data_IF_183833230928
#
_entry.id   IF_183833230928
#
_cell.length_a   1.000
_cell.length_b   1.000
_cell.length_c   1.000
_cell.angle_alpha   90.00
_cell.angle_beta   90.00
_cell.angle_gamma   90.00
#
_symmetry.space_group_name_H-M   'P 1'
#
loop_
_entity.id
_entity.type
_entity.pdbx_description
1 polymer ?
#
# COMPACT_ATOMS: atom_id res chain seq x y z
N UNK A 1 17.49 2.92 25.64
CA UNK A 1 16.48 1.60 25.27
C UNK A 1 16.24 1.63 23.94
N UNK A 2 16.02 0.55 23.00
CA UNK A 2 15.61 0.21 21.71
C UNK A 2 13.98 -0.37 21.78
N UNK A 3 13.47 -0.53 21.06
CA UNK A 3 12.06 -0.85 20.64
C UNK A 3 11.71 -1.51 19.42
N UNK A 4 11.33 -2.64 19.67
CA UNK A 4 11.48 -3.72 18.54
C UNK A 4 10.49 -3.14 17.62
N UNK A 5 10.47 -3.62 16.57
CA UNK A 5 8.97 -2.83 15.65
C UNK A 5 8.73 -3.84 14.37
N UNK A 6 7.61 -3.93 13.42
CA UNK A 6 7.08 -4.54 12.55
C UNK A 6 8.34 -3.86 11.58
N UNK A 7 8.73 -4.90 10.00
CA UNK A 7 9.62 -4.15 8.80
C UNK A 7 8.65 -3.15 8.05
N UNK A 8 7.24 -3.23 8.00
CA UNK A 8 6.22 -1.96 7.58
C UNK A 8 6.31 -1.33 8.38
N UNK A 9 6.37 -1.30 9.56
CA UNK A 9 6.58 0.28 10.99
C UNK A 9 7.86 1.10 10.72
N UNK A 10 9.02 -0.12 10.20
CA UNK A 10 10.74 0.61 10.33
C UNK A 10 10.22 1.30 8.82
N UNK A 11 9.26 0.75 7.76
CA UNK A 11 9.40 1.35 6.39
C UNK A 11 8.73 2.69 6.78
N UNK A 12 7.89 2.54 7.37
CA UNK A 12 6.47 3.35 7.38
C UNK A 12 7.21 5.34 7.70
N UNK A 13 8.16 4.44 8.72
CA UNK A 13 8.88 5.53 10.15
C UNK A 13 9.93 6.28 9.40
N UNK A 14 10.54 4.96 8.15
CA UNK A 14 12.10 5.72 7.39
C UNK A 14 11.34 6.65 6.23
N UNK A 15 10.11 6.33 5.36
CA UNK A 15 9.64 7.38 4.64
C UNK A 15 8.84 8.66 5.02
N UNK A 16 8.62 8.43 6.43
CA UNK A 16 7.93 9.87 7.01
C UNK A 16 9.37 10.84 7.11
N UNK A 17 10.30 10.20 7.59
CA UNK A 17 11.70 11.08 7.87
C UNK A 17 11.88 11.52 7.06
N UNK A 18 12.25 10.71 5.86
CA UNK A 18 12.75 11.27 4.43
C UNK A 18 12.01 12.25 3.75
N UNK A 19 10.78 12.27 3.80
CA UNK A 19 9.57 13.27 3.48
C UNK A 19 10.28 14.65 4.75
N UNK A 20 10.19 14.60 5.69
CA UNK A 20 10.58 15.16 6.95
C UNK A 20 11.36 15.90 6.22
N UNK A 21 12.73 15.61 6.10
CA UNK A 21 13.95 15.74 5.59
C UNK A 21 14.23 16.40 4.43
N UNK A 22 13.30 16.17 3.33
CA UNK A 22 13.07 17.09 2.21
C UNK A 22 12.19 18.38 2.39
N UNK A 23 10.98 18.01 3.39
CA UNK A 23 9.81 19.52 2.96
C UNK A 23 10.38 20.33 4.54
N UNK A 24 10.73 19.88 5.84
CA UNK A 24 11.43 20.97 6.77
C UNK A 24 12.54 21.62 6.31
N UNK A 25 11.88 23.17 6.69
CA UNK A 25 13.33 24.28 5.71
C UNK A 25 14.16 24.41 7.05
N UNK A 26 13.41 24.10 8.86
CA UNK A 26 14.36 24.69 9.51
C UNK A 26 15.50 23.57 9.75
N UNK A 27 17.16 24.44 9.96
CA UNK A 27 18.24 23.30 9.80
C UNK A 27 18.35 22.58 10.90
N UNK A 28 18.11 23.35 11.94
CA UNK A 28 18.22 22.33 13.35
C UNK A 28 17.22 21.38 13.53
N UNK A 29 16.37 21.40 12.99
CA UNK A 29 15.07 20.21 12.81
C UNK A 29 15.49 19.32 12.11
N UNK A 30 16.22 19.57 10.35
CA UNK A 30 16.57 18.64 9.27
C UNK A 30 17.47 17.68 9.87
N UNK A 31 18.50 18.49 10.76
CA UNK A 31 19.83 17.36 11.33
C UNK A 31 19.09 16.92 12.52
N UNK A 32 18.18 16.88 12.97
CA UNK A 32 17.69 16.18 14.14
C UNK A 32 16.87 14.46 13.32
N UNK A 33 16.22 15.18 12.40
CA UNK A 33 15.76 14.38 10.95
C UNK A 33 16.22 13.24 11.40
N UNK A 34 17.60 13.60 10.47
CA UNK A 34 18.69 13.18 9.66
C UNK A 34 19.76 11.70 10.92
N UNK A 35 19.44 12.41 12.23
CA UNK A 35 20.02 11.70 12.72
C UNK A 35 18.84 10.20 13.60
N UNK A 36 17.71 10.55 12.95
CA UNK A 36 16.84 9.77 12.73
C UNK A 36 17.01 8.79 11.91
N UNK A 37 17.22 9.39 11.23
CA UNK A 37 17.21 8.32 9.53
C UNK A 37 18.43 8.01 9.60
N UNK A 38 19.51 8.16 10.47
CA UNK A 38 21.03 7.19 10.71
C UNK A 38 20.76 6.21 11.34
N UNK A 39 19.60 6.35 12.24
CA UNK A 39 19.15 5.12 13.31
C UNK A 39 18.39 4.20 12.57
N UNK A 40 17.89 4.49 11.64
CA UNK A 40 16.99 3.02 10.41
C UNK A 40 18.42 2.76 9.68
N UNK A 41 19.51 3.11 9.70
CA UNK A 41 20.03 2.68 8.63
C UNK A 41 19.80 0.83 8.41
N UNK A 42 19.76 -0.46 9.39
CA UNK A 42 19.15 -0.96 8.91
C UNK A 42 18.13 -1.67 7.84
N UNK A 43 16.99 -0.48 7.90
CA UNK A 43 15.81 -0.76 7.10
C UNK A 43 16.59 -0.21 5.62
N UNK A 44 17.69 0.53 5.15
CA UNK A 44 17.69 0.29 3.69
C UNK A 44 17.83 -0.61 2.54
N UNK A 45 18.74 -1.89 3.69
CA UNK A 45 18.53 -2.98 3.01
C UNK A 45 17.79 -3.58 2.56
N UNK A 46 16.36 -3.27 3.64
CA UNK A 46 15.05 -3.70 3.21
C UNK A 46 14.50 -2.73 2.34
N UNK A 47 14.39 -1.57 2.04
CA UNK A 47 14.07 -0.66 1.20
C UNK A 47 15.07 -1.05 -0.48
N UNK A 48 16.02 -1.40 -0.37
CA UNK A 48 16.06 -1.88 -1.90
C UNK A 48 15.96 -3.50 -2.23
N UNK A 49 15.54 -4.35 -1.32
CA UNK A 49 14.90 -5.60 -1.63
C UNK A 49 13.28 -5.09 -2.10
N UNK A 50 12.74 -4.29 -1.42
CA UNK A 50 11.23 -3.98 -1.54
C UNK A 50 10.86 -2.46 -2.01
N UNK A 51 11.44 -2.02 -3.57
CA UNK A 51 11.47 -0.47 -3.54
C UNK A 51 10.17 -0.04 -4.49
N UNK A 52 9.13 -1.06 -4.57
CA UNK A 52 8.04 -0.74 -4.89
C UNK A 52 7.40 -0.14 -3.63
N UNK A 53 7.37 -1.51 -2.82
CA UNK A 53 6.62 -1.02 -1.93
C UNK A 53 6.65 0.32 -0.90
N UNK A 54 7.96 0.46 -0.75
CA UNK A 54 8.44 1.27 -0.38
C UNK A 54 8.17 2.91 -0.76
N UNK A 55 8.36 2.45 -2.42
CA UNK A 55 7.83 3.84 -3.32
C UNK A 55 6.61 4.05 -2.71
N UNK A 56 5.19 3.31 -2.69
CA UNK A 56 4.16 3.60 -2.60
C UNK A 56 3.60 4.12 -0.98
N UNK A 57 4.35 3.02 -0.02
CA UNK A 57 3.98 3.44 1.53
C UNK A 57 4.40 5.01 1.71
N UNK A 58 5.71 5.49 0.91
CA UNK A 58 6.02 7.08 0.31
C UNK A 58 5.11 7.94 -0.07
N UNK A 59 4.46 7.40 -0.87
CA UNK A 59 3.83 7.81 -1.64
C UNK A 59 2.11 8.26 -1.23
N UNK A 60 1.83 7.83 -0.42
CA UNK A 60 0.62 8.02 0.57
C UNK A 60 0.98 8.45 1.87
N UNK A 61 2.06 8.25 1.92
CA UNK A 61 2.36 9.25 3.40
C UNK A 61 2.72 10.63 2.83
N UNK A 62 3.06 10.88 1.02
CA UNK A 62 3.28 11.87 1.28
C UNK A 62 1.79 13.11 0.71
N UNK A 63 1.13 12.10 0.22
CA UNK A 63 -0.66 12.55 0.16
C UNK A 63 -0.81 13.05 1.51
N UNK A 64 -1.09 12.21 2.48
CA UNK A 64 -1.32 12.67 4.13
C UNK A 64 -0.77 13.77 4.86
N UNK A 65 1.01 14.03 4.09
CA UNK A 65 1.35 15.28 4.42
C UNK A 65 0.85 16.34 3.76
N UNK A 66 0.43 16.24 2.34
CA UNK A 66 0.07 17.13 1.59
C UNK A 66 -2.05 18.18 1.84
N UNK A 67 -2.51 17.18 2.39
CA UNK A 67 -3.95 17.02 3.03
C UNK A 67 -3.64 17.52 4.21
N UNK A 68 -2.40 17.05 5.72
CA UNK A 68 -2.51 18.01 6.88
C UNK A 68 -1.41 19.41 6.68
N UNK A 69 -1.77 19.89 5.84
CA UNK A 69 -1.06 21.41 5.47
C UNK A 69 -1.78 21.91 5.16
N UNK A 70 -2.96 21.57 4.21
CA UNK A 70 -4.38 22.36 4.40
C UNK A 70 -5.41 22.26 4.76
N UNK A 71 -5.46 21.35 6.15
CA UNK A 71 -6.77 20.77 6.35
C UNK A 71 -6.78 22.15 8.11
N UNK A 72 -7.63 22.82 7.72
CA UNK A 72 -8.55 23.66 8.38
C UNK A 72 -10.02 23.81 9.07
N UNK A 73 -9.65 23.57 10.14
CA UNK A 73 -11.17 22.99 11.17
C UNK A 73 -12.57 24.28 10.57
N UNK A 74 -11.48 25.73 10.14
CA UNK A 74 -12.59 26.11 9.85
C UNK A 74 -13.77 26.28 8.66
N UNK A 75 -12.84 25.51 7.63
CA UNK A 75 -13.01 25.66 5.98
C UNK A 75 -14.30 24.49 5.87
N UNK A 76 -14.96 24.80 5.11
CA UNK A 76 -16.08 23.91 4.58
C UNK A 76 -15.76 22.26 4.50
N UNK A 77 -14.58 22.37 3.61
CA UNK A 77 -13.90 20.95 2.76
C UNK A 77 -13.29 20.10 4.51
N UNK A 78 -13.23 20.45 5.57
CA UNK A 78 -12.76 20.17 6.49
C UNK A 78 -13.16 18.69 6.77
N UNK A 79 -14.36 18.40 6.17
CA UNK A 79 -14.90 17.03 6.95
C UNK A 79 -14.70 16.11 5.89
N UNK A 80 -14.53 16.85 4.42
CA UNK A 80 -14.12 16.02 3.21
C UNK A 80 -12.59 15.36 2.95
N UNK A 81 -11.62 16.82 3.59
CA UNK A 81 -10.19 16.40 3.67
C UNK A 81 -9.79 15.03 4.93
N UNK A 82 -10.77 15.15 5.62
CA UNK A 82 -10.47 14.50 7.17
C UNK A 82 -10.96 13.23 7.21
N UNK A 83 -11.77 13.23 6.01
CA UNK A 83 -12.11 11.47 5.89
C UNK A 83 -10.79 10.88 4.84
N UNK A 84 -10.56 12.17 3.47
CA UNK A 84 -9.70 11.26 2.76
C UNK A 84 -8.25 11.06 2.92
N UNK A 85 -7.99 11.56 4.71
CA UNK A 85 -6.78 11.55 4.79
C UNK A 85 -7.31 10.20 6.48
N UNK A 86 -8.84 9.79 6.63
CA UNK A 86 -8.86 8.82 7.42
C UNK A 86 -8.87 7.66 6.40
N UNK A 87 -9.18 7.82 5.49
CA UNK A 87 -9.04 6.73 4.12
C UNK A 87 -7.25 6.10 3.62
N UNK A 88 -6.63 6.78 3.81
CA UNK A 88 -4.91 7.07 3.13
C UNK A 88 -4.49 6.14 4.40
N UNK A 89 -4.85 6.69 5.38
CA UNK A 89 -4.60 6.31 6.78
C UNK A 89 -4.74 4.69 7.00
N UNK A 90 -6.31 4.13 6.20
CA UNK A 90 -6.59 2.56 6.41
C UNK A 90 -5.44 2.20 5.20
N UNK A 91 -5.60 2.91 4.08
CA UNK A 91 -4.34 2.24 2.39
C UNK A 91 -3.25 1.87 3.26
N UNK A 92 -2.60 3.20 4.01
CA UNK A 92 -0.96 2.91 4.54
C UNK A 92 -0.80 2.00 5.60
N UNK A 93 -1.99 1.58 5.96
CA UNK A 93 -1.92 0.23 7.42
C UNK A 93 -1.45 -1.38 6.15
N UNK A 94 -2.61 -1.16 5.57
CA UNK A 94 -2.56 -2.23 4.27
C UNK A 94 -1.34 -2.22 3.75
N UNK A 95 -1.09 -1.45 3.23
CA UNK A 95 0.93 -1.35 2.50
C UNK A 95 1.88 -1.81 3.43
N UNK A 96 1.77 -1.52 4.35
CA UNK A 96 2.36 -1.86 5.91
C UNK A 96 2.42 -3.15 6.27
N UNK A 97 1.07 -3.74 6.43
CA UNK A 97 0.87 -5.32 6.18
C UNK A 97 1.65 -6.15 4.90
N UNK A 98 0.92 -5.93 3.97
CA UNK A 98 2.04 -6.03 2.75
C UNK A 98 3.41 -6.67 3.24
N UNK A 99 4.28 -5.45 3.63
CA UNK A 99 5.67 -5.62 4.04
C UNK A 99 5.69 -6.41 4.78
N UNK A 100 5.38 -6.74 5.87
CA UNK A 100 5.26 -7.46 6.76
C UNK A 100 5.01 -8.82 6.97
N UNK A 101 4.33 -9.12 5.48
CA UNK A 101 3.80 -10.68 5.19
C UNK A 101 5.13 -11.10 4.21
N UNK A 102 5.40 -10.23 3.19
CA UNK A 102 6.73 -10.33 2.70
C UNK A 102 8.17 -10.58 3.67
N UNK A 103 8.24 -10.35 4.27
CA UNK A 103 9.32 -10.04 5.47
C UNK A 103 9.11 -11.35 6.24
N UNK A 104 7.65 -12.04 6.21
CA UNK A 104 7.51 -12.52 7.41
C UNK A 104 7.86 -12.13 9.05
N UNK A 105 7.44 -10.99 8.72
CA UNK A 105 7.74 -9.87 10.54
C UNK A 105 7.48 -11.06 11.35
N UNK A 106 8.12 -10.73 12.50
CA UNK A 106 7.38 -11.44 14.10
C UNK A 106 6.91 -10.56 14.98
N UNK A 107 6.79 -9.42 14.42
CA UNK A 107 5.59 -8.79 14.66
C UNK A 107 4.68 -7.90 13.75
N UNK A 108 3.53 -7.62 13.79
CA UNK A 108 2.71 -7.69 12.80
C UNK A 108 1.68 -6.57 13.83
N UNK A 109 1.26 -4.73 13.37
CA UNK A 109 0.58 -3.80 14.02
C UNK A 109 -1.19 -4.50 13.84
N UNK A 110 -2.04 -4.17 14.16
CA UNK A 110 -3.30 -4.97 14.24
C UNK A 110 -4.44 -3.45 14.34
N UNK A 111 -5.18 -3.32 13.47
CA UNK A 111 -6.64 -2.71 13.92
C UNK A 111 -7.63 -3.38 13.81
N UNK A 112 -8.92 -2.60 14.11
CA UNK A 112 -9.92 -2.88 14.50
C UNK A 112 -10.93 -3.24 13.08
N UNK A 113 -10.06 -3.33 12.14
CA UNK A 113 -10.88 -3.20 10.57
C UNK A 113 -11.83 -4.35 10.28
N UNK A 114 -12.94 -4.77 9.91
CA UNK A 114 -13.23 -5.81 9.25
C UNK A 114 -12.39 -6.45 7.97
N UNK A 115 -11.98 -7.69 7.16
CA UNK A 115 -11.51 -7.94 6.50
C UNK A 115 -12.05 -7.38 5.19
N UNK A 116 -11.55 -6.82 4.70
CA UNK A 116 -12.64 -6.75 2.79
C UNK A 116 -11.51 -7.33 2.00
N UNK A 117 -12.48 -8.23 1.53
CA UNK A 117 -11.70 -9.50 0.49
C UNK A 117 -12.13 -8.37 -0.73
N UNK A 118 -11.39 -8.74 -1.80
CA UNK A 118 -12.10 -8.11 -3.36
C UNK A 118 -11.75 -9.74 -4.02
N UNK A 119 -12.43 -9.84 -4.45
CA UNK A 119 -12.95 -11.08 -5.58
C UNK A 119 -12.32 -10.62 -6.81
N UNK A 120 -11.72 -11.44 -7.49
CA UNK A 120 -11.03 -11.07 -8.91
C UNK A 120 -11.86 -12.23 -9.90
N UNK A 121 -12.95 -11.89 -10.58
CA UNK A 121 -13.61 -12.88 -11.67
C UNK A 121 -13.27 -12.03 -13.15
N UNK A 122 -12.27 -13.45 -13.42
CA UNK A 122 -11.82 -12.65 -14.84
C UNK A 122 -12.32 -13.69 -16.18
N UNK A 123 -13.32 -12.95 -17.02
CA UNK A 123 -13.53 -13.71 -18.17
C UNK A 123 -12.82 -14.01 -19.11
N UNK A 124 -12.42 -14.95 -18.73
CA UNK A 124 -11.17 -15.52 -19.73
C UNK A 124 -11.55 -17.05 -20.11
N UNK A 125 -11.35 -17.62 -21.43
CA UNK A 125 -11.73 -19.22 -21.46
C UNK A 125 -10.43 -19.67 -21.07
N UNK A 126 -10.48 -20.75 -19.59
CA UNK A 126 -9.52 -21.67 -19.51
C UNK A 126 -8.32 -22.38 -20.15
N UNK A 127 -9.60 -22.71 -21.23
CA UNK A 127 -8.54 -23.81 -22.04
C UNK A 127 -7.94 -22.82 -23.45
N UNK A 128 -8.00 -21.87 -23.76
CA UNK A 128 -7.36 -21.09 -25.11
C UNK A 128 -6.33 -19.52 -24.03
N UNK A 129 -6.85 -19.31 -23.25
CA UNK A 129 -5.73 -18.28 -23.01
C UNK A 129 -5.61 -18.54 -21.33
N UNK A 130 -4.01 -18.80 -21.46
CA UNK A 130 -3.04 -18.62 -19.85
C UNK A 130 -2.49 -17.55 -19.55
N UNK A 131 -3.20 -16.44 -19.43
CA UNK A 131 -3.11 -15.29 -19.48
C UNK A 131 -2.60 -15.18 -18.07
N UNK A 132 -1.17 -14.75 -17.97
CA UNK A 132 -0.47 -14.43 -16.93
C UNK A 132 0.12 -12.84 -16.91
N UNK A 133 -0.56 -12.54 -15.34
CA UNK A 133 -0.57 -11.72 -14.71
C UNK A 133 0.86 -11.32 -13.79
N UNK A 134 0.86 -9.66 -14.38
CA UNK A 134 2.31 -9.58 -13.56
C UNK A 134 2.12 -8.33 -12.22
N UNK A 135 1.05 -8.07 -12.53
CA UNK A 135 0.82 -7.02 -11.36
C UNK A 135 -0.80 -6.75 -11.49
N UNK A 136 -1.98 -6.25 -10.40
CA UNK A 136 -2.92 -5.83 -10.50
C UNK A 136 -3.30 -4.41 -9.96
N UNK A 137 -3.34 -3.42 -9.82
CA UNK A 137 -4.19 -2.22 -9.56
C UNK A 137 -5.18 -2.03 -9.21
N UNK A 138 -5.34 -2.05 -8.51
CA UNK A 138 -6.69 -1.28 -7.67
C UNK A 138 -6.64 0.13 -7.78
N UNK A 139 -7.44 1.18 -7.58
CA UNK A 139 -7.76 2.85 -7.24
C UNK A 139 -6.91 2.56 -6.10
N UNK A 140 -7.20 1.32 -4.85
CA UNK A 140 -7.34 1.42 -3.75
C UNK A 140 -6.15 0.32 -2.76
N UNK A 141 -5.87 -0.60 -3.86
CA UNK A 141 -4.60 -1.48 -3.43
C UNK A 141 -4.04 -1.86 -3.95
N UNK A 142 -2.41 -1.97 -4.70
CA UNK A 142 -1.86 -2.66 -5.90
C UNK A 142 -1.06 -3.68 -5.02
N UNK A 143 -1.56 -4.79 -5.58
CA UNK A 143 -0.96 -6.39 -5.53
C UNK A 143 0.29 -6.71 -7.26
N UNK A 144 1.65 -7.02 -6.29
CA UNK A 144 2.93 -7.49 -7.31
C UNK A 144 3.22 -8.59 -6.49
N UNK A 145 3.14 -9.45 -7.92
CA UNK A 145 3.69 -11.19 -7.97
C UNK A 145 5.42 -11.59 -8.27
N UNK A 146 5.89 -11.48 -7.48
CA UNK A 146 7.24 -12.00 -7.55
C UNK A 146 7.62 -12.92 -8.82
N UNK A 147 6.03 -13.36 -9.22
CA UNK A 147 6.23 -14.53 -10.46
C UNK A 147 4.94 -14.87 -11.13
N UNK A 148 4.71 -15.14 -12.16
CA UNK A 148 3.29 -15.29 -13.13
C UNK A 148 2.46 -16.35 -11.73
N UNK A 149 1.54 -16.01 -11.46
CA UNK A 149 1.06 -16.49 -10.98
C UNK A 149 -0.20 -16.69 -11.83
N UNK A 150 -0.70 -17.91 -11.66
CA UNK A 150 -1.98 -18.56 -12.14
C UNK A 150 -2.89 -18.35 -11.23
N UNK A 151 -4.17 -16.97 -12.21
CA UNK A 151 -5.39 -17.15 -11.48
C UNK A 151 -6.24 -18.54 -11.63
N UNK A 152 -6.74 -19.53 -10.68
CA UNK A 152 -7.79 -20.57 -10.83
C UNK A 152 -8.98 -19.81 -11.05
N UNK A 153 -9.21 -19.99 -11.98
CA UNK A 153 -11.44 -19.57 -11.94
C UNK A 153 -11.41 -20.47 -10.56
N UNK A 154 -11.89 -20.10 -9.84
CA UNK A 154 -12.34 -21.22 -8.14
C UNK A 154 -14.01 -21.59 -8.38
N UNK A 155 -14.08 -22.25 -9.10
CA UNK A 155 -15.77 -23.15 -9.48
C UNK A 155 -15.84 -23.58 -7.77
N UNK A 156 -16.88 -23.21 -7.33
CA UNK A 156 -18.08 -23.56 -6.54
C UNK A 156 -16.94 -22.51 -4.80
N UNK A 157 -17.45 -21.74 -4.64
CA UNK A 157 -17.92 -20.85 -3.40
C UNK A 157 -19.62 -20.81 -3.10
N UNK A 158 -19.93 -21.40 -2.57
CA UNK A 158 -21.42 -21.77 -1.91
C UNK A 158 -21.37 -20.79 -0.84
N UNK A 159 -22.08 -19.69 -1.18
CA UNK A 159 -22.74 -18.10 -0.63
C UNK A 159 -22.47 -18.38 0.66
N UNK A 160 -21.74 -17.53 1.72
CA UNK A 160 -21.73 -17.59 2.92
C UNK A 160 -21.76 -16.51 3.43
N UNK A 161 -22.67 -15.48 3.50
CA UNK A 161 -23.16 -14.04 3.43
C UNK A 161 -22.70 -13.06 2.79
N UNK A 162 -23.18 -12.05 2.11
CA UNK A 162 -23.07 -10.96 1.48
C UNK A 162 -22.84 -9.31 2.21
N UNK A 163 -21.70 -8.91 1.91
CA UNK A 163 -21.44 -7.91 2.19
C UNK A 163 -20.08 -7.45 1.98
N UNK A 164 -20.58 -6.23 0.57
CA UNK A 164 -19.87 -5.73 -0.33
C UNK A 164 -18.61 -6.37 -1.10
N UNK A 165 -19.14 -6.95 -2.23
CA UNK A 165 -17.88 -7.06 -3.69
C UNK A 165 -18.09 -6.03 -4.43
N UNK A 166 -16.82 -5.70 -5.28
CA UNK A 166 -17.01 -4.81 -6.20
C UNK A 166 -16.46 -6.28 -7.20
N UNK A 167 -16.87 -5.76 -8.17
CA UNK A 167 -16.52 -6.66 -9.75
C UNK A 167 -16.25 -5.94 -10.58
N UNK A 168 -14.50 -6.18 -10.56
CA UNK A 168 -13.68 -5.23 -11.93
C UNK A 168 -13.64 -6.15 -12.96
N UNK A 169 -14.66 -5.70 -13.66
CA UNK A 169 -14.53 -6.57 -15.46
C UNK A 169 -13.09 -6.25 -16.22
N UNK A 170 -12.15 -6.82 -16.43
CA UNK A 170 -10.85 -6.62 -17.07
C UNK A 170 -11.33 -7.54 -18.61
N UNK A 171 -11.49 -6.67 -19.21
CA UNK A 171 -11.33 -7.03 -21.11
C UNK A 171 -10.39 -7.33 -21.51
N UNK A 172 -9.62 -8.20 -22.20
CA UNK A 172 -8.47 -8.32 -22.65
C UNK A 172 -8.49 -7.62 -23.97
N UNK A 173 -7.58 -6.92 -24.69
CA UNK A 173 -7.60 -6.54 -26.11
C UNK A 173 -6.48 -7.14 -26.34
N UNK A 174 -6.77 -8.27 -27.44
CA UNK A 174 -5.73 -8.92 -28.04
C UNK A 174 -4.67 -8.27 -28.51
N UNK A 175 -3.26 -8.78 -28.32
CA UNK A 175 -1.75 -8.33 -28.77
C UNK A 175 -1.63 -8.32 -30.23
N UNK A 176 -2.84 -8.49 -31.06
CA UNK A 176 -2.90 -8.05 -32.76
C UNK A 176 -2.91 -7.09 -33.07
N UNK A 177 -3.89 -6.11 -32.19
CA UNK A 177 -4.10 -4.71 -33.00
C UNK A 177 -3.28 -3.47 -32.74
N UNK A 178 -1.63 -4.06 -32.04
CA UNK A 178 -0.54 -2.90 -31.98
C UNK A 178 0.77 -3.10 -32.97
N UNK A 179 0.36 -3.64 -33.78
CA UNK A 179 1.42 -3.29 -35.25
C UNK A 179 0.66 -2.53 -36.08
#
# INVERSE_FOLDING_TARGET
MLLDVSSGEAFDKLSILEIKHRRIMSPVKRSAVLQEIQALAPVVALKERYPFEYAFITKVNEEIWDLTETLDPSKPDFVTVSERIFDLNRKRFRAKRMINNAENSGLKEQKSLGELHCLLQLDVDPEVHRSRFYSIAFEYDTFSFDRPCQLWPFGNFVETTPESHVVVKLSSIPDSEYK
#
